data_IF_592029174582
#
_entry.id   IF_592029174582
#
_cell.length_a   1.000
_cell.length_b   1.000
_cell.length_c   1.000
_cell.angle_alpha   90.00
_cell.angle_beta   90.00
_cell.angle_gamma   90.00
#
_symmetry.space_group_name_H-M   'P 1'
#
loop_
_entity.id
_entity.type
_entity.pdbx_description
1 polymer ?
#
# COMPACT_ATOMS: atom_id res chain seq x y z
N UNK A 1 5.12 -22.41 28.56
CA UNK A 1 5.88 -22.76 27.20
C UNK A 1 4.67 -21.66 26.44
N UNK A 2 3.27 -21.68 26.70
CA UNK A 2 2.56 -20.62 25.77
C UNK A 2 2.73 -19.23 26.31
N UNK A 3 3.06 -19.06 27.33
CA UNK A 3 3.38 -17.36 28.09
C UNK A 3 4.43 -16.94 27.38
N UNK A 4 5.28 -17.92 27.06
CA UNK A 4 6.77 -17.22 26.20
C UNK A 4 6.47 -17.17 24.51
N UNK A 5 5.56 -17.70 23.94
CA UNK A 5 5.19 -17.00 22.97
C UNK A 5 4.39 -16.20 22.63
N UNK A 6 3.50 -15.93 23.74
CA UNK A 6 2.43 -14.73 23.76
C UNK A 6 3.44 -13.63 24.10
N UNK A 7 4.41 -13.54 25.15
CA UNK A 7 4.95 -11.69 25.08
C UNK A 7 5.71 -11.86 24.40
N UNK A 8 6.32 -13.18 23.30
CA UNK A 8 7.32 -13.00 22.28
C UNK A 8 6.74 -12.09 21.00
N UNK A 9 5.22 -12.89 20.98
CA UNK A 9 4.00 -11.97 20.39
C UNK A 9 3.80 -10.58 20.35
N UNK A 10 3.56 -9.70 21.25
CA UNK A 10 3.91 -8.71 21.95
C UNK A 10 4.82 -7.84 21.24
N UNK A 11 6.34 -8.15 21.64
CA UNK A 11 7.11 -7.65 21.37
C UNK A 11 7.53 -7.67 20.00
N UNK A 12 7.18 -8.75 19.23
CA UNK A 12 7.14 -8.65 17.95
C UNK A 12 6.22 -7.44 17.49
N UNK A 13 5.35 -7.86 17.75
CA UNK A 13 3.95 -6.48 17.10
C UNK A 13 4.76 -4.96 17.85
N UNK A 14 4.93 -4.93 18.95
CA UNK A 14 5.81 -3.44 18.91
C UNK A 14 6.79 -3.08 18.10
N UNK A 15 7.96 -3.99 17.87
CA UNK A 15 9.22 -4.17 17.05
C UNK A 15 8.70 -3.35 15.95
N UNK A 16 7.34 -3.81 15.17
CA UNK A 16 7.55 -4.02 13.51
C UNK A 16 6.31 -2.52 14.17
N UNK A 17 5.70 -1.97 14.89
CA UNK A 17 4.90 -0.81 15.05
C UNK A 17 6.16 -0.07 14.95
N UNK A 18 7.09 -0.20 15.78
CA UNK A 18 7.85 1.09 15.82
C UNK A 18 8.73 1.36 14.48
N UNK A 19 9.14 0.22 13.99
CA UNK A 19 9.78 0.32 12.71
C UNK A 19 8.96 0.95 11.63
N UNK A 20 7.68 0.85 11.62
CA UNK A 20 6.51 1.56 10.63
C UNK A 20 6.71 3.01 10.77
N UNK A 21 7.17 3.70 12.14
CA UNK A 21 6.86 4.53 12.52
C UNK A 21 8.05 5.59 11.79
N UNK A 22 9.14 4.50 12.16
CA UNK A 22 10.46 4.96 11.59
C UNK A 22 10.47 5.52 10.47
N UNK A 23 9.76 4.51 9.90
CA UNK A 23 9.95 3.93 7.83
C UNK A 23 8.77 5.11 7.76
N UNK A 24 7.80 5.45 8.27
CA UNK A 24 7.02 6.47 7.61
C UNK A 24 7.24 7.93 7.97
N UNK A 25 7.87 8.25 8.96
CA UNK A 25 8.71 9.53 9.15
C UNK A 25 9.73 10.00 7.82
N UNK A 26 11.14 8.84 7.88
CA UNK A 26 11.88 8.85 6.75
C UNK A 26 10.86 9.34 5.47
N UNK A 27 9.98 8.62 5.27
CA UNK A 27 9.63 8.81 3.59
C UNK A 27 8.55 10.34 3.72
N UNK A 28 8.23 10.62 4.82
CA UNK A 28 7.73 12.13 4.70
C UNK A 28 8.53 12.81 4.67
N UNK A 29 9.52 12.76 5.20
CA UNK A 29 10.35 14.13 4.85
C UNK A 29 11.44 14.01 4.06
N UNK A 30 11.72 13.03 3.09
CA UNK A 30 11.84 12.65 1.77
C UNK A 30 10.33 13.57 0.57
N UNK A 31 9.69 13.43 1.06
CA UNK A 31 8.37 13.76 0.45
C UNK A 31 8.71 15.22 0.57
N UNK A 32 8.81 16.07 1.88
CA UNK A 32 8.81 17.52 1.86
C UNK A 32 9.85 17.64 1.21
N UNK A 33 11.06 17.29 1.28
CA UNK A 33 12.17 17.55 0.30
C UNK A 33 12.26 17.64 -1.03
N UNK A 34 11.12 16.83 -1.31
CA UNK A 34 10.94 16.79 -2.67
C UNK A 34 10.21 18.18 -3.41
N UNK A 35 8.75 17.92 -2.23
CA UNK A 35 8.24 19.24 -2.61
C UNK A 35 8.62 20.66 -2.61
N UNK A 36 9.91 20.83 -1.50
CA UNK A 36 10.35 22.12 -1.31
C UNK A 36 11.43 22.57 -2.41
N UNK A 37 11.89 21.21 -3.03
CA UNK A 37 12.94 21.32 -4.43
C UNK A 37 12.04 21.27 -5.36
N UNK A 38 10.96 21.15 -5.62
CA UNK A 38 9.66 21.15 -6.93
C UNK A 38 9.92 22.55 -7.10
N UNK A 39 9.37 23.35 -6.36
CA UNK A 39 9.21 24.95 -6.08
C UNK A 39 9.97 25.91 -6.57
N UNK A 40 11.41 25.31 -6.94
CA UNK A 40 12.48 25.84 -7.42
C UNK A 40 12.93 25.53 -8.73
N UNK A 41 12.30 24.25 -9.13
CA UNK A 41 12.43 23.46 -10.69
C UNK A 41 11.45 23.71 -11.55
N UNK A 42 12.06 23.77 -13.29
CA UNK A 42 10.82 24.58 -13.99
C UNK A 42 10.10 22.86 -14.39
N UNK A 43 10.83 21.90 -13.98
CA UNK A 43 9.59 20.76 -14.75
C UNK A 43 8.61 20.26 -13.27
N UNK A 44 7.60 20.45 -13.20
CA UNK A 44 7.00 20.79 -12.46
C UNK A 44 6.50 19.13 -12.31
N UNK A 45 5.71 18.24 -13.55
CA UNK A 45 5.60 17.33 -13.65
C UNK A 45 5.90 16.06 -13.02
N UNK A 46 7.37 15.92 -13.66
CA UNK A 46 8.28 15.21 -13.08
C UNK A 46 8.32 15.04 -11.45
N UNK A 47 8.07 16.12 -10.90
CA UNK A 47 7.81 16.50 -9.37
C UNK A 47 6.73 16.10 -8.36
N UNK A 48 5.81 16.38 -9.36
CA UNK A 48 4.43 15.73 -8.56
C UNK A 48 4.16 14.37 -8.23
N UNK A 49 5.08 13.97 -9.31
CA UNK A 49 4.79 12.09 -9.42
C UNK A 49 6.06 12.18 -8.42
N UNK A 50 6.87 12.25 -8.31
CA UNK A 50 7.97 11.97 -7.22
C UNK A 50 7.47 12.11 -5.83
N UNK A 51 6.44 13.48 -5.62
CA UNK A 51 5.66 13.60 -4.59
C UNK A 51 4.67 12.71 -3.96
N UNK A 52 4.25 12.30 -5.12
CA UNK A 52 2.68 11.20 -5.15
C UNK A 52 2.95 9.94 -4.54
N UNK A 53 4.26 9.75 -5.02
CA UNK A 53 4.90 8.29 -4.85
C UNK A 53 5.18 7.97 -3.28
N UNK A 54 5.70 9.26 -3.13
CA UNK A 54 6.15 9.50 -1.27
C UNK A 54 4.98 9.19 -0.39
N UNK A 55 3.90 9.76 -1.33
CA UNK A 55 2.74 10.19 -0.30
C UNK A 55 2.22 8.54 -0.52
N UNK A 56 2.14 7.90 -1.26
CA UNK A 56 1.50 6.69 -1.31
C UNK A 56 2.06 5.43 -0.78
N UNK A 57 3.78 5.72 -0.82
CA UNK A 57 4.37 4.43 -0.06
C UNK A 57 3.75 5.15 1.59
N UNK A 58 3.67 6.62 2.24
CA UNK A 58 3.37 6.88 3.22
C UNK A 58 1.74 6.36 3.81
N UNK A 59 0.99 6.21 2.85
CA UNK A 59 -0.45 5.44 3.24
C UNK A 59 0.35 3.61 3.06
N UNK A 60 1.20 3.86 2.75
CA UNK A 60 0.74 1.95 2.64
C UNK A 60 1.77 1.66 4.18
N UNK A 61 2.73 2.75 4.54
CA UNK A 61 2.90 2.97 5.99
C UNK A 61 1.80 2.46 7.28
N UNK A 62 0.93 3.53 6.59
CA UNK A 62 0.16 4.07 7.47
C UNK A 62 -1.42 2.88 7.75
N UNK A 63 -1.17 1.56 6.41
CA UNK A 63 -2.11 1.14 6.42
C UNK A 63 -1.49 -0.01 6.70
N UNK A 64 -0.53 -0.82 6.64
CA UNK A 64 0.59 -1.76 7.39
C UNK A 64 -0.02 -1.67 8.85
N UNK A 65 0.47 -0.24 9.78
CA UNK A 65 0.57 0.00 10.86
C UNK A 65 -1.44 0.01 11.44
N UNK A 66 -1.54 0.15 10.67
CA UNK A 66 -3.63 0.18 11.04
C UNK A 66 -3.82 -1.31 11.55
N UNK A 67 -3.40 -2.25 10.23
CA UNK A 67 -3.25 -3.97 9.97
C UNK A 67 -2.75 -4.36 11.45
N UNK A 68 -1.34 -3.92 11.61
CA UNK A 68 -0.68 -4.37 12.95
C UNK A 68 -1.44 -4.03 14.41
N UNK A 69 -2.23 -2.68 14.05
CA UNK A 69 -3.34 -1.96 15.57
C UNK A 69 -4.30 -3.61 15.60
N UNK A 70 -4.81 -3.50 14.37
CA UNK A 70 -6.14 -4.36 14.65
C UNK A 70 -5.68 -5.92 14.53
N UNK A 71 -4.29 -6.32 14.22
CA UNK A 71 -4.63 -7.52 14.70
C UNK A 71 -4.13 -7.38 15.97
N UNK A 72 -3.04 -6.89 16.99
CA UNK A 72 -3.14 -6.84 18.41
C UNK A 72 -4.93 -6.67 18.91
N UNK A 73 -5.50 -5.71 18.57
CA UNK A 73 -6.50 -5.45 19.20
C UNK A 73 -7.79 -6.47 19.32
N UNK A 74 -8.07 -7.73 17.73
CA UNK A 74 -8.96 -8.68 17.65
C UNK A 74 -8.26 -9.42 17.85
N UNK A 75 -8.03 -10.43 19.19
CA UNK A 75 -7.76 -11.63 19.20
C UNK A 75 -8.79 -12.62 18.96
N UNK A 76 -9.48 -12.41 17.70
CA UNK A 76 -10.60 -13.44 17.19
C UNK A 76 -10.04 -13.54 15.59
N UNK A 77 -8.98 -14.37 15.41
CA UNK A 77 -8.46 -14.97 14.07
C UNK A 77 -9.29 -14.41 12.69
N UNK A 78 -11.03 -14.89 13.05
CA UNK A 78 -12.27 -14.86 12.16
C UNK A 78 -12.65 -13.42 11.44
N UNK A 79 -12.46 -12.41 12.91
CA UNK A 79 -12.84 -11.16 11.95
C UNK A 79 -11.15 -10.11 11.66
N UNK A 80 -9.79 -11.09 12.05
CA UNK A 80 -8.73 -10.20 11.37
C UNK A 80 -8.62 -10.52 9.69
N UNK A 81 -9.38 -11.23 9.17
CA UNK A 81 -9.29 -11.48 7.47
C UNK A 81 -9.83 -10.38 6.86
N UNK A 82 -10.84 -9.23 7.42
CA UNK A 82 -11.65 -8.37 6.74
C UNK A 82 -10.79 -7.31 6.77
N UNK A 83 -9.88 -6.66 7.63
CA UNK A 83 -8.89 -5.70 7.60
C UNK A 83 -7.78 -6.38 6.75
N UNK A 84 -7.41 -7.56 6.68
CA UNK A 84 -6.29 -7.62 5.86
C UNK A 84 -6.49 -8.11 4.12
N UNK A 85 -7.82 -8.02 4.07
CA UNK A 85 -8.26 -8.27 2.37
C UNK A 85 -8.42 -6.79 1.99
N UNK A 86 -8.96 -5.58 3.08
CA UNK A 86 -8.92 -4.40 2.62
C UNK A 86 -7.46 -3.86 2.57
N UNK A 87 -6.42 -4.14 3.09
CA UNK A 87 -4.60 -3.92 2.93
C UNK A 87 -4.87 -4.69 1.39
N UNK A 88 -4.97 -5.91 1.29
CA UNK A 88 -4.86 -6.46 -0.05
C UNK A 88 -4.83 -5.71 -1.27
N UNK A 89 -6.36 -5.09 -1.02
CA UNK A 89 -6.85 -4.05 -2.26
C UNK A 89 -6.37 -2.87 -2.17
N UNK A 90 -5.86 -1.83 -1.01
CA UNK A 90 -5.31 -0.42 -1.08
C UNK A 90 -3.84 -0.64 -1.81
N UNK A 91 -3.08 -2.45 -1.50
CA UNK A 91 -2.13 -2.26 -2.02
C UNK A 91 -1.74 -2.35 -3.72
N UNK A 92 -3.24 -3.30 -4.34
CA UNK A 92 -3.41 -3.09 -5.71
C UNK A 92 -3.67 -1.72 -5.84
N UNK A 93 -4.50 -1.26 -5.19
CA UNK A 93 -4.90 0.16 -5.78
C UNK A 93 -3.72 1.02 -6.41
N UNK A 94 -2.83 1.28 -5.12
CA UNK A 94 -1.38 1.67 -5.19
C UNK A 94 -0.70 1.62 -6.74
N UNK A 95 -0.82 0.41 -6.83
CA UNK A 95 0.10 -0.30 -7.84
C UNK A 95 -0.64 0.27 -9.35
N UNK A 96 -1.80 0.09 -9.77
CA UNK A 96 -2.86 0.69 -10.42
C UNK A 96 -2.94 2.01 -10.79
N UNK A 97 -2.48 3.02 -9.50
CA UNK A 97 -1.95 4.52 -9.57
C UNK A 97 -1.14 4.87 -10.49
N UNK A 98 0.40 4.59 -9.86
CA UNK A 98 1.60 4.35 -10.19
C UNK A 98 1.49 4.01 -11.72
N UNK A 99 0.96 2.88 -11.93
CA UNK A 99 0.67 2.55 -13.23
C UNK A 99 0.13 2.84 -14.36
N UNK A 100 -0.88 3.25 -14.06
CA UNK A 100 -1.65 4.81 -14.84
C UNK A 100 -0.57 5.58 -15.25
N UNK A 101 -0.15 6.15 -13.90
CA UNK A 101 0.82 7.29 -14.56
C UNK A 101 1.70 7.27 -14.73
N UNK A 102 2.64 6.14 -15.09
CA UNK A 102 3.54 5.73 -15.97
C UNK A 102 3.18 5.46 -17.79
N UNK A 103 2.47 5.16 -17.46
CA UNK A 103 1.56 5.27 -19.21
C UNK A 103 0.96 6.59 -19.94
N UNK A 104 0.49 7.22 -18.87
CA UNK A 104 0.19 8.93 -19.56
C UNK A 104 1.48 9.88 -19.35
N UNK A 105 2.47 8.99 -18.92
CA UNK A 105 4.04 9.83 -19.06
C UNK A 105 4.79 9.03 -19.92
N UNK A 106 4.99 8.36 -20.48
CA UNK A 106 5.63 7.60 -21.24
C UNK A 106 7.43 8.20 -21.79
N UNK A 107 8.80 7.61 -21.21
CA UNK A 107 9.63 7.97 -20.86
C UNK A 107 10.41 7.61 -22.29
N UNK A 108 9.84 6.16 -22.94
CA UNK A 108 10.54 6.03 -23.74
C UNK A 108 9.44 5.05 -24.85
N UNK A 109 9.10 5.56 -26.16
CA UNK A 109 8.09 5.23 -26.48
C UNK A 109 8.28 3.91 -27.40
N UNK A 110 7.75 2.63 -26.77
CA UNK A 110 7.74 1.20 -27.43
C UNK A 110 6.78 0.37 -27.53
N UNK A 111 6.41 0.18 -28.37
CA UNK A 111 5.21 -0.20 -28.93
C UNK A 111 4.84 -1.72 -27.99
N UNK A 112 5.70 -2.53 -27.89
CA UNK A 112 5.70 -3.54 -27.10
C UNK A 112 5.55 -3.60 -25.53
N UNK A 113 6.30 -2.31 -24.81
CA UNK A 113 6.08 -1.93 -23.76
C UNK A 113 4.86 -1.65 -23.29
N UNK A 114 3.85 -0.54 -24.14
CA UNK A 114 2.85 -0.31 -24.24
C UNK A 114 1.69 -1.54 -24.17
N UNK A 115 1.71 -2.63 -24.55
CA UNK A 115 0.69 -3.96 -24.86
C UNK A 115 1.51 -4.43 -23.14
N UNK A 116 2.68 -4.45 -22.71
CA UNK A 116 2.71 -5.15 -21.41
C UNK A 116 2.39 -4.39 -20.37
N UNK A 117 2.89 -3.18 -20.17
CA UNK A 117 1.88 -2.11 -19.42
C UNK A 117 0.30 -2.94 -19.31
N UNK A 118 -0.38 -2.46 -20.42
CA UNK A 118 -2.03 -2.67 -20.63
C UNK A 118 -2.51 -3.53 -19.88
N UNK A 119 -1.07 -4.80 -20.09
CA UNK A 119 -1.95 -6.39 -19.79
C UNK A 119 -1.84 -6.48 -18.07
N UNK A 120 -0.58 -5.46 -17.63
CA UNK A 120 -0.19 -5.33 -16.05
C UNK A 120 -1.66 -4.57 -15.74
N UNK A 121 -2.19 -3.89 -16.31
CA UNK A 121 -3.20 -2.98 -15.56
C UNK A 121 -4.50 -3.73 -15.86
N UNK A 122 -5.17 -4.44 -16.78
CA UNK A 122 -6.19 -5.20 -16.67
C UNK A 122 -5.85 -6.67 -15.87
N UNK A 123 -4.76 -7.20 -15.77
CA UNK A 123 -4.49 -8.05 -14.52
C UNK A 123 -4.64 -7.57 -12.84
N UNK A 124 -3.88 -6.38 -12.91
CA UNK A 124 -4.33 -5.75 -11.58
C UNK A 124 -5.81 -5.38 -11.42
N UNK A 125 -6.27 -4.94 -12.35
CA UNK A 125 -7.82 -4.83 -11.97
C UNK A 125 -8.94 -5.89 -11.61
N UNK A 126 -8.19 -6.81 -12.68
CA UNK A 126 -9.03 -8.60 -11.96
C UNK A 126 -8.89 -9.11 -11.12
N UNK A 127 -7.83 -8.49 -10.61
CA UNK A 127 -7.44 -8.77 -8.94
C UNK A 127 -8.10 -7.99 -7.90
N UNK A 128 -7.91 -6.91 -8.49
CA UNK A 128 -9.45 -6.48 -7.27
C UNK A 128 -10.18 -6.54 -7.22
N UNK A 129 -10.94 -7.27 -8.40
CA UNK A 129 -12.59 -7.43 -8.51
C UNK A 129 -12.36 -9.24 -7.70
N UNK A 130 -11.49 -9.99 -8.07
CA UNK A 130 -11.26 -11.15 -7.03
C UNK A 130 -11.62 -11.06 -5.54
N UNK A 131 -10.54 -9.92 -5.66
CA UNK A 131 -10.49 -9.53 -3.97
C UNK A 131 -12.05 -9.00 -3.43
N UNK A 132 -12.21 -8.19 -3.72
CA UNK A 132 -14.07 -7.50 -3.87
C UNK A 132 -15.02 -8.65 -3.47
N UNK A 133 -14.70 -9.98 -4.40
CA UNK A 133 -15.73 -10.88 -4.60
C UNK A 133 -15.67 -11.63 -3.33
N UNK A 134 -14.25 -11.72 -2.82
CA UNK A 134 -14.01 -12.75 -1.94
C UNK A 134 -14.50 -11.94 -0.55
N UNK A 135 -14.24 -10.53 -0.41
CA UNK A 135 -15.25 -10.39 0.88
C UNK A 135 -16.32 -10.00 0.70
N UNK A 136 -17.20 -10.06 -0.14
CA UNK A 136 -18.66 -10.02 -0.74
C UNK A 136 -19.52 -11.22 -0.11
N UNK A 137 -18.30 -12.42 -0.64
CA UNK A 137 -18.83 -13.53 0.01
C UNK A 137 -18.42 -14.31 1.31
N UNK A 138 -17.58 -13.93 1.99
CA UNK A 138 -17.07 -13.74 3.32
C UNK A 138 -17.81 -13.35 3.72
N UNK A 139 -18.37 -11.81 3.81
CA UNK A 139 -20.01 -11.49 4.48
C UNK A 139 -20.77 -12.00 4.25
N UNK A 140 -21.44 -12.61 3.29
CA UNK A 140 -22.64 -13.23 3.22
C UNK A 140 -22.32 -15.02 4.00
N UNK A 141 -21.43 -15.43 4.12
CA UNK A 141 -21.56 -16.77 4.84
C UNK A 141 -21.18 -16.58 6.36
N UNK A 142 -21.20 -15.07 6.63
CA UNK A 142 -21.25 -14.91 8.02
C UNK A 142 -22.75 -14.42 8.63
N UNK A 143 -23.45 -14.75 7.75
CA UNK A 143 -24.77 -13.80 8.23
C UNK A 143 -25.65 -14.73 8.15
#
# INVERSE_FOLDING_TARGET
MREFFTQLEEYLYYLVALGLIIGFIIVMIDGLVILINLYQSANFSEGAIKFLDKILVSLIFLEIFYTVIVAITEESAVKCIEPFILVAVTALVRRLLILSFEISHPTVFVVERMKFYLFEMALIGFLIILFILGIVLFRRSKR
#
